data_IF_359372901742
#
_entry.id   IF_359372901742
#
_cell.length_a   1.000
_cell.length_b   1.000
_cell.length_c   1.000
_cell.angle_alpha   90.00
_cell.angle_beta   90.00
_cell.angle_gamma   90.00
#
_symmetry.space_group_name_H-M   'P 1'
#
loop_
_entity.id
_entity.type
_entity.pdbx_description
1 polymer ?
#
# COMPACT_ATOMS: atom_id res chain seq x y z
N UNK A 1 -1.04 -6.04 -30.34
CA UNK A 1 0.51 -6.17 -29.62
C UNK A 1 0.84 -5.45 -28.22
N UNK A 2 0.63 -6.08 -27.07
CA UNK A 2 0.94 -5.08 -25.79
C UNK A 2 2.27 -4.39 -25.81
N UNK A 3 2.59 -3.10 -25.65
CA UNK A 3 3.89 -2.83 -25.55
C UNK A 3 4.11 -3.11 -24.22
N UNK A 4 6.09 -2.79 -24.79
CA UNK A 4 6.50 -3.36 -23.37
C UNK A 4 6.02 -2.62 -22.02
N UNK A 5 6.18 -1.67 -21.54
CA UNK A 5 5.65 -0.86 -20.40
C UNK A 5 4.25 -1.82 -19.70
N UNK A 6 3.06 -1.88 -20.71
CA UNK A 6 2.25 -2.91 -20.19
C UNK A 6 2.47 -4.24 -19.86
N UNK A 7 3.37 -4.91 -20.50
CA UNK A 7 4.01 -5.95 -19.58
C UNK A 7 4.67 -6.23 -18.31
N UNK A 8 5.13 -5.06 -17.95
CA UNK A 8 6.00 -4.72 -17.35
C UNK A 8 4.87 -4.08 -15.96
N UNK A 9 3.49 -3.90 -16.44
CA UNK A 9 2.46 -3.42 -15.57
C UNK A 9 1.94 -4.63 -15.08
N UNK A 10 1.08 -5.41 -15.90
CA UNK A 10 1.40 -6.85 -15.46
C UNK A 10 2.06 -7.46 -14.26
N UNK A 11 3.18 -7.90 -14.42
CA UNK A 11 4.36 -8.05 -13.40
C UNK A 11 4.18 -7.77 -12.16
N UNK A 12 3.84 -6.09 -11.96
CA UNK A 12 3.81 -5.51 -10.95
C UNK A 12 2.00 -6.01 -10.34
N UNK A 13 1.38 -6.43 -10.88
CA UNK A 13 0.03 -6.45 -10.37
C UNK A 13 0.13 -8.13 -10.48
N UNK A 14 0.94 -9.04 -10.52
CA UNK A 14 0.94 -10.11 -10.33
C UNK A 14 1.34 -10.85 -9.07
N UNK A 15 2.13 -9.57 -8.30
CA UNK A 15 2.92 -10.05 -7.15
C UNK A 15 1.80 -9.63 -6.22
N UNK A 16 0.73 -8.50 -6.30
CA UNK A 16 -0.01 -7.68 -5.34
C UNK A 16 -1.44 -9.08 -5.18
N UNK A 17 -1.77 -10.29 -5.96
CA UNK A 17 -2.60 -11.11 -5.36
C UNK A 17 -2.94 -11.32 -3.92
N UNK A 18 -3.75 -10.71 -3.18
CA UNK A 18 -3.98 -11.19 -1.71
C UNK A 18 -4.44 -13.14 -1.44
N UNK A 19 -3.60 -13.75 -0.94
CA UNK A 19 -4.29 -15.04 -0.86
C UNK A 19 -5.50 -15.58 -0.42
N UNK A 20 -7.12 -14.92 -0.90
CA UNK A 20 -8.04 -14.59 -0.07
C UNK A 20 -8.53 -16.22 0.23
N UNK A 21 -7.96 -17.51 0.41
CA UNK A 21 -8.18 -18.94 0.49
C UNK A 21 -7.73 -19.14 2.00
N UNK A 22 -8.59 -19.63 3.28
CA UNK A 22 -9.87 -20.36 3.13
C UNK A 22 -10.29 -20.24 4.71
N UNK A 23 -11.13 -19.56 4.53
CA UNK A 23 -11.80 -19.57 6.30
C UNK A 23 -13.12 -20.31 6.20
N UNK A 24 -13.08 -22.05 6.16
CA UNK A 24 -14.17 -22.60 5.89
C UNK A 24 -14.83 -22.63 7.67
N UNK A 25 -15.91 -21.20 7.57
CA UNK A 25 -17.21 -20.74 8.09
C UNK A 25 -18.29 -21.83 8.38
N UNK A 26 -17.28 -22.80 9.45
CA UNK A 26 -18.58 -23.43 10.44
C UNK A 26 -19.88 -24.46 10.08
N UNK A 27 -19.45 -25.66 10.17
CA UNK A 27 -20.21 -26.86 10.72
C UNK A 27 -21.07 -26.14 12.00
N UNK A 28 -22.38 -26.39 11.73
CA UNK A 28 -23.62 -25.97 12.62
C UNK A 28 -24.50 -25.95 12.31
N UNK A 29 -25.49 -25.90 13.48
CA UNK A 29 -27.03 -26.18 12.78
C UNK A 29 -27.81 -24.32 12.28
N UNK A 30 -28.49 -24.51 11.13
CA UNK A 30 -28.60 -22.60 10.70
C UNK A 30 -29.84 -22.52 11.36
N UNK A 31 -30.19 -22.11 12.60
CA UNK A 31 -31.82 -21.79 13.30
C UNK A 31 -31.85 -20.53 12.72
N UNK A 32 -32.77 -20.21 12.42
CA UNK A 32 -32.75 -18.71 12.05
C UNK A 32 -32.57 -17.62 13.35
N UNK A 33 -33.64 -17.79 14.71
CA UNK A 33 -33.10 -17.35 16.01
C UNK A 33 -31.23 -17.18 16.34
N UNK A 34 -30.99 -18.55 15.68
CA UNK A 34 -29.64 -18.44 16.39
C UNK A 34 -28.02 -17.73 15.56
N UNK A 35 -28.68 -17.71 14.36
CA UNK A 35 -27.86 -16.70 13.39
C UNK A 35 -28.68 -14.93 13.28
N UNK A 36 -29.63 -14.89 13.97
CA UNK A 36 -29.90 -13.16 14.50
C UNK A 36 -29.28 -12.73 15.51
N UNK A 37 -29.31 -13.83 16.64
CA UNK A 37 -28.42 -13.61 17.88
C UNK A 37 -27.12 -13.02 17.69
N UNK A 38 -26.57 -14.09 16.52
CA UNK A 38 -24.86 -13.70 16.22
C UNK A 38 -24.63 -13.10 15.64
N UNK A 39 -25.38 -12.33 14.92
CA UNK A 39 -25.46 -10.78 13.99
C UNK A 39 -25.87 -9.63 14.48
N UNK A 40 -26.94 -10.04 15.40
CA UNK A 40 -27.77 -8.96 15.72
C UNK A 40 -27.07 -8.42 17.49
N UNK A 41 -26.46 -9.24 18.03
CA UNK A 41 -25.66 -8.42 19.18
C UNK A 41 -25.19 -7.35 18.67
N UNK A 42 -25.28 -6.19 18.91
CA UNK A 42 -25.01 -5.06 18.44
C UNK A 42 -23.64 -4.90 19.31
N UNK A 43 -22.86 -5.32 20.08
CA UNK A 43 -21.57 -4.95 21.03
C UNK A 43 -20.71 -4.13 20.34
N UNK A 44 -20.98 -3.05 21.43
CA UNK A 44 -20.05 -1.79 21.51
C UNK A 44 -18.58 -2.43 20.61
N UNK A 45 -18.40 -3.47 20.70
CA UNK A 45 -16.70 -4.22 19.86
C UNK A 45 -17.28 -4.18 18.39
N UNK A 46 -18.41 -3.76 17.70
CA UNK A 46 -18.34 -3.00 16.49
C UNK A 46 -17.55 -2.55 15.91
N UNK A 47 -17.89 -0.91 16.83
CA UNK A 47 -16.55 -0.12 16.78
C UNK A 47 -15.34 -0.39 16.91
N UNK A 48 -15.36 -0.97 17.74
CA UNK A 48 -13.26 -1.81 17.94
C UNK A 48 -13.02 -2.17 16.69
N UNK A 49 -13.80 -3.51 16.35
CA UNK A 49 -13.67 -4.41 15.18
C UNK A 49 -13.67 -3.26 13.36
N UNK A 50 -14.25 -2.09 13.63
CA UNK A 50 -14.04 -1.42 12.75
C UNK A 50 -12.82 -0.50 12.57
N UNK A 51 -12.87 0.14 14.02
CA UNK A 51 -11.20 0.58 13.80
C UNK A 51 -10.20 0.25 13.92
N UNK A 52 -10.32 -1.48 14.31
CA UNK A 52 -9.25 -1.96 14.07
C UNK A 52 -8.82 -2.42 12.81
N UNK A 53 -9.86 -3.35 12.28
CA UNK A 53 -9.93 -3.01 10.16
C UNK A 53 -9.44 -1.83 9.74
N UNK A 54 -9.59 -0.34 10.25
CA UNK A 54 -9.67 0.31 9.52
C UNK A 54 -7.89 1.13 9.84
N UNK A 55 -7.51 0.63 11.11
CA UNK A 55 -6.19 0.61 11.43
C UNK A 55 -5.10 -0.50 10.81
N UNK A 56 -5.90 -1.79 10.50
CA UNK A 56 -5.12 -2.86 9.52
C UNK A 56 -5.40 -1.88 7.97
N UNK A 57 -5.82 -1.22 7.69
CA UNK A 57 -6.05 -1.38 6.48
C UNK A 57 -4.99 0.00 6.14
N UNK A 58 -5.12 1.30 7.42
CA UNK A 58 -3.46 2.41 6.98
C UNK A 58 -3.18 1.90 7.32
N UNK A 59 -2.37 1.12 8.32
CA UNK A 59 -1.41 0.64 8.22
C UNK A 59 -0.70 -0.59 7.04
N UNK A 60 -1.47 -0.76 6.57
CA UNK A 60 -1.16 -1.72 5.17
C UNK A 60 -0.98 -1.28 4.06
N UNK A 61 -1.11 0.44 3.78
CA UNK A 61 -1.30 1.16 2.87
C UNK A 61 0.14 1.66 2.92
N UNK A 62 0.20 2.17 4.27
CA UNK A 62 1.40 2.63 4.31
C UNK A 62 2.64 1.98 3.95
N UNK A 63 2.64 -0.01 4.69
CA UNK A 63 3.60 -0.65 4.28
C UNK A 63 3.49 -0.92 2.73
N UNK A 64 2.65 -0.92 1.93
CA UNK A 64 2.28 -1.13 0.49
C UNK A 64 3.24 -0.09 -0.36
N UNK A 65 2.67 1.13 0.08
CA UNK A 65 3.46 2.36 -0.47
C UNK A 65 4.86 2.24 -0.29
N UNK A 66 5.02 1.59 1.20
CA UNK A 66 6.71 2.13 1.15
C UNK A 66 7.61 0.89 0.46
N UNK A 67 6.87 -0.25 0.31
CA UNK A 67 7.56 -1.43 -0.35
C UNK A 67 7.18 -0.84 -2.42
N UNK A 68 6.34 -0.07 -2.67
CA UNK A 68 6.18 0.42 -3.64
C UNK A 68 7.47 1.60 -4.26
N UNK A 69 7.53 2.19 -3.23
CA UNK A 69 8.30 3.52 -3.09
C UNK A 69 10.05 2.61 -3.11
N UNK A 70 10.28 1.11 -2.39
CA UNK A 70 11.46 0.47 -2.48
C UNK A 70 12.12 -0.40 -4.24
N UNK A 71 10.47 -0.60 -4.68
CA UNK A 71 10.58 -1.19 -6.09
C UNK A 71 10.90 0.12 -7.09
N UNK A 72 10.14 0.98 -7.20
CA UNK A 72 10.29 1.94 -7.74
C UNK A 72 11.80 3.05 -7.45
N UNK A 73 12.68 3.28 -6.83
CA UNK A 73 13.77 3.61 -6.74
C UNK A 73 14.79 2.67 -7.65
N UNK A 74 14.26 1.43 -8.06
CA UNK A 74 15.48 0.71 -8.42
C UNK A 74 15.47 1.25 -10.01
N UNK A 75 14.77 1.33 -10.48
CA UNK A 75 15.04 2.39 -11.85
C UNK A 75 16.00 3.88 -11.71
N UNK A 76 16.04 3.85 -10.45
CA UNK A 76 16.99 5.51 -10.20
C UNK A 76 18.54 4.88 -9.85
N UNK A 77 19.21 4.49 -10.90
CA UNK A 77 20.59 3.96 -10.90
C UNK A 77 21.65 5.26 -11.50
N UNK A 78 21.07 6.12 -11.83
CA UNK A 78 22.33 7.45 -12.30
C UNK A 78 23.18 7.75 -10.70
N UNK A 79 24.11 8.56 -10.68
CA UNK A 79 24.46 9.36 -9.45
C UNK A 79 24.31 11.02 -9.57
N UNK A 80 24.53 11.48 -8.06
CA UNK A 80 23.98 12.56 -8.19
C UNK A 80 25.87 13.61 -8.23
N UNK A 81 25.47 14.43 -8.39
CA UNK A 81 26.40 15.24 -8.71
C UNK A 81 27.78 14.96 -7.59
N UNK A 82 27.47 14.20 -6.05
CA UNK A 82 28.55 14.07 -4.86
C UNK A 82 28.54 11.98 -5.41
N UNK A 83 28.69 11.35 -6.84
CA UNK A 83 28.43 10.01 -7.07
C UNK A 83 27.82 9.18 -6.57
N UNK A 84 26.89 9.65 -5.20
CA UNK A 84 25.47 8.71 -4.20
C UNK A 84 25.08 8.49 -5.93
N UNK A 85 24.21 7.42 -5.87
CA UNK A 85 23.45 6.65 -6.38
C UNK A 85 22.07 7.30 -5.83
N UNK A 86 21.23 8.37 -6.66
CA UNK A 86 19.72 8.47 -6.40
C UNK A 86 18.73 7.78 -5.89
N UNK A 87 18.79 6.18 -6.22
CA UNK A 87 18.15 5.25 -5.74
C UNK A 87 18.53 5.13 -4.15
N UNK A 88 20.01 4.84 -3.52
CA UNK A 88 20.23 5.03 -2.27
C UNK A 88 19.65 6.69 -1.32
N UNK A 89 19.72 7.44 -1.66
CA UNK A 89 19.51 8.42 -1.67
C UNK A 89 17.99 8.40 -1.33
N UNK A 90 16.87 8.58 -1.93
CA UNK A 90 15.28 8.36 -1.91
C UNK A 90 14.64 7.33 -1.20
N UNK A 91 15.92 6.14 -0.90
CA UNK A 91 15.36 5.08 -0.09
C UNK A 91 15.64 5.36 1.68
N UNK A 92 17.03 6.24 1.80
CA UNK A 92 16.80 6.70 2.94
C UNK A 92 15.77 8.08 3.44
N UNK A 93 16.06 9.18 2.65
CA UNK A 93 14.80 10.23 2.88
C UNK A 93 13.41 8.82 3.07
N UNK A 94 13.30 8.07 2.36
CA UNK A 94 11.70 7.11 2.65
C UNK A 94 12.00 6.56 3.76
N UNK A 95 12.68 6.08 4.17
CA UNK A 95 12.74 5.73 5.56
C UNK A 95 12.75 6.23 6.47
N UNK A 96 13.08 7.61 6.64
CA UNK A 96 13.16 8.47 7.36
C UNK A 96 11.81 9.28 7.35
N UNK A 97 11.24 9.71 6.35
CA UNK A 97 10.07 10.22 6.37
C UNK A 97 8.80 9.08 7.28
N UNK A 98 9.23 7.73 7.00
CA UNK A 98 7.62 6.86 7.31
C UNK A 98 8.17 6.48 8.88
N UNK A 99 9.88 6.59 9.45
CA UNK A 99 9.93 6.53 10.59
C UNK A 99 9.59 8.12 11.81
N UNK A 100 9.37 9.24 10.71
CA UNK A 100 9.24 10.07 11.60
C UNK A 100 7.90 10.01 12.10
N UNK A 101 6.92 9.74 10.39
CA UNK A 101 5.27 9.60 11.05
C UNK A 101 4.76 8.24 11.51
N UNK A 102 5.78 7.56 12.11
CA UNK A 102 5.41 6.25 12.49
C UNK A 102 4.40 6.66 13.90
N UNK A 103 4.50 6.88 14.83
CA UNK A 103 3.48 7.16 15.32
C UNK A 103 2.64 7.95 15.67
N UNK A 104 2.46 9.56 13.77
CA UNK A 104 1.23 10.08 13.95
C UNK A 104 0.02 9.36 13.64
N UNK A 105 -1.15 9.54 14.74
CA UNK A 105 -2.28 9.16 15.07
C UNK A 105 -3.47 9.56 14.58
N UNK A 106 -3.24 10.97 13.57
CA UNK A 106 -4.17 11.90 13.16
C UNK A 106 -4.69 11.05 11.76
N UNK A 107 -5.81 11.09 11.62
CA UNK A 107 -5.78 10.37 10.71
C UNK A 107 -6.25 11.52 9.28
N UNK A 108 -6.13 12.65 9.69
CA UNK A 108 -5.80 13.64 8.35
C UNK A 108 -4.70 13.65 7.70
N UNK A 109 -4.08 13.62 8.66
CA UNK A 109 -2.30 13.60 8.55
C UNK A 109 -1.73 12.14 7.99
N UNK A 110 -2.23 11.24 8.34
CA UNK A 110 -1.98 9.89 7.65
C UNK A 110 -2.92 9.73 6.80
N UNK A 111 -4.07 10.74 6.36
CA UNK A 111 -4.35 10.69 4.48
C UNK A 111 -3.62 11.21 3.73
N UNK A 112 -3.83 12.34 4.35
CA UNK A 112 -2.52 13.22 3.03
C UNK A 112 -1.25 12.50 2.99
N UNK A 113 -0.59 12.19 3.55
CA UNK A 113 0.84 11.05 3.23
C UNK A 113 0.57 10.51 2.83
N UNK A 114 -0.36 9.11 2.61
CA UNK A 114 -0.42 8.45 2.06
C UNK A 114 -0.88 9.06 0.74
N UNK A 115 -2.23 9.68 0.53
CA UNK A 115 -2.58 10.35 -0.78
C UNK A 115 -1.43 10.77 -1.77
N UNK A 116 -1.17 12.04 -0.96
CA UNK A 116 0.13 12.75 -1.46
C UNK A 116 1.51 11.86 -1.99
N UNK A 117 1.75 10.59 -0.91
CA UNK A 117 3.26 10.04 -1.11
C UNK A 117 2.85 9.13 -3.01
N UNK A 118 1.68 8.74 -2.79
CA UNK A 118 1.09 7.85 -3.53
C UNK A 118 1.57 8.80 -5.09
N UNK A 119 0.53 10.08 -5.08
CA UNK A 119 0.55 10.79 -6.27
C UNK A 119 1.91 11.13 -6.42
N UNK A 120 2.84 11.54 -6.00
CA UNK A 120 4.34 12.09 -6.05
C UNK A 120 4.97 10.69 -6.55
N UNK A 121 4.57 9.54 -5.88
CA UNK A 121 5.50 8.37 -6.66
C UNK A 121 5.21 7.93 -8.10
N UNK A 122 3.79 7.71 -8.53
CA UNK A 122 2.98 8.18 -9.51
C UNK A 122 3.57 8.70 -10.84
N UNK A 123 3.51 10.18 -10.18
CA UNK A 123 3.93 11.23 -11.24
C UNK A 123 5.58 11.20 -11.51
N UNK A 124 6.56 10.50 -10.28
CA UNK A 124 8.19 10.85 -10.92
C UNK A 124 8.06 9.78 -11.57
N UNK A 125 7.52 8.28 -11.58
CA UNK A 125 7.62 7.16 -12.48
C UNK A 125 7.30 7.46 -13.91
N UNK A 126 5.42 8.71 -13.92
CA UNK A 126 5.42 8.96 -14.99
C UNK A 126 6.26 9.62 -15.84
N UNK A 127 7.41 10.36 -15.34
CA UNK A 127 7.74 11.48 -15.59
C UNK A 127 9.29 10.85 -16.43
N UNK A 128 9.91 9.27 -15.23
CA UNK A 128 10.91 8.05 -15.76
C UNK A 128 10.36 8.11 -17.22
N UNK A 129 9.48 7.36 -17.06
CA UNK A 129 8.85 6.58 -18.26
C UNK A 129 8.96 7.56 -19.32
N UNK A 130 8.39 8.71 -19.57
CA UNK A 130 8.42 9.40 -20.39
C UNK A 130 9.57 10.28 -20.80
N UNK A 131 10.95 10.10 -19.90
CA UNK A 131 12.22 10.29 -20.62
C UNK A 131 12.49 9.35 -21.15
N UNK A 132 12.39 7.69 -20.39
CA UNK A 132 13.21 6.72 -21.26
C UNK A 132 11.84 6.93 -22.76
N UNK A 133 10.89 7.35 -22.97
CA UNK A 133 10.25 6.87 -24.55
C UNK A 133 11.34 8.09 -25.46
N UNK A 134 11.64 9.03 -25.29
CA UNK A 134 12.16 10.36 -25.91
C UNK A 134 13.84 9.30 -26.39
N UNK A 135 14.14 8.77 -25.75
CA UNK A 135 15.81 8.20 -26.11
C UNK A 135 15.51 6.64 -27.17
#
# INVERSE_FOLDING_TARGET
MMGRVQRWRCVWNCIHRPSQQLRLLHEGPDTVEELLERHLVKNKNENELENRRQLTSTRREALCLYRDILRATRFFIWPDSRGILWRDILRENARTEFEQSRFESDPEIVTRLLIGGRQALHSAIDKLAEKHKQR
#
